data_IF_190863404211
#
_entry.id   IF_190863404211
#
_cell.length_a   1.000
_cell.length_b   1.000
_cell.length_c   1.000
_cell.angle_alpha   90.00
_cell.angle_beta   90.00
_cell.angle_gamma   90.00
#
_symmetry.space_group_name_H-M   'P 1'
#
loop_
_entity.id
_entity.type
_entity.pdbx_description
1 polymer ?
#
# COMPACT_ATOMS: atom_id res chain seq x y z
N UNK A 1 -42.38 14.22 -22.78
CA UNK A 1 -41.08 13.36 -22.56
C UNK A 1 -40.17 14.09 -22.71
N UNK A 2 -39.35 15.01 -22.05
CA UNK A 2 -38.86 16.59 -22.54
C UNK A 2 -37.03 15.61 -23.16
N UNK A 3 -36.44 15.56 -24.10
CA UNK A 3 -35.76 15.04 -24.47
C UNK A 3 -34.16 15.07 -23.28
N UNK A 4 -33.86 13.98 -22.95
CA UNK A 4 -32.35 13.34 -22.36
C UNK A 4 -31.34 14.28 -23.34
N UNK A 5 -30.51 15.83 -23.44
CA UNK A 5 -29.83 15.90 -24.01
C UNK A 5 -28.42 15.38 -23.60
N UNK A 6 -27.86 14.14 -23.94
CA UNK A 6 -26.85 13.60 -23.99
C UNK A 6 -25.48 14.38 -24.33
N UNK A 7 -24.82 14.86 -23.14
CA UNK A 7 -23.40 15.79 -23.33
C UNK A 7 -22.78 14.51 -23.37
N UNK A 8 -21.74 14.86 -23.15
CA UNK A 8 -20.80 13.89 -23.68
C UNK A 8 -20.66 12.61 -22.29
N UNK A 9 -20.35 11.72 -22.18
CA UNK A 9 -20.80 10.68 -21.18
C UNK A 9 -20.39 10.58 -19.46
N UNK A 10 -19.36 11.41 -19.50
CA UNK A 10 -18.99 11.72 -18.01
C UNK A 10 -19.98 13.38 -17.46
N UNK A 11 -20.38 14.20 -18.74
CA UNK A 11 -21.01 14.69 -17.87
C UNK A 11 -22.14 14.85 -17.82
N UNK A 12 -22.99 13.81 -18.73
CA UNK A 12 -24.37 13.10 -18.81
C UNK A 12 -24.12 12.28 -17.17
N UNK A 13 -23.48 10.87 -17.11
CA UNK A 13 -23.23 10.82 -15.48
C UNK A 13 -23.43 11.46 -14.21
N UNK A 14 -22.79 12.81 -14.56
CA UNK A 14 -22.88 13.86 -13.28
C UNK A 14 -24.10 14.77 -13.64
N UNK A 15 -25.02 14.53 -14.57
CA UNK A 15 -26.50 15.09 -14.51
C UNK A 15 -27.53 14.51 -14.21
N UNK A 16 -27.04 13.25 -14.25
CA UNK A 16 -27.77 11.74 -13.57
C UNK A 16 -28.10 12.09 -11.98
N UNK A 17 -27.14 12.50 -11.33
CA UNK A 17 -26.89 12.33 -9.89
C UNK A 17 -26.52 11.09 -9.68
N UNK A 18 -24.80 11.11 -8.96
CA UNK A 18 -24.77 9.96 -8.58
C UNK A 18 -25.29 9.81 -7.33
N UNK A 19 -26.20 8.74 -7.27
CA UNK A 19 -27.07 8.28 -6.14
C UNK A 19 -26.22 8.45 -4.40
N UNK A 20 -26.12 9.44 -3.92
CA UNK A 20 -25.89 10.04 -2.91
C UNK A 20 -26.69 8.84 -1.59
N UNK A 21 -26.34 7.80 -1.20
CA UNK A 21 -26.60 6.66 0.18
C UNK A 21 -25.21 6.64 0.62
N UNK A 22 -25.11 7.47 1.68
CA UNK A 22 -23.95 7.57 2.31
C UNK A 22 -24.07 5.99 3.11
N UNK A 23 -23.61 4.79 2.51
CA UNK A 23 -22.78 3.70 3.41
C UNK A 23 -21.91 4.31 4.33
N UNK A 24 -21.99 5.23 4.89
CA UNK A 24 -20.89 5.49 5.89
C UNK A 24 -20.05 4.69 6.23
N UNK A 25 -18.43 4.99 6.19
CA UNK A 25 -17.51 4.38 6.54
C UNK A 25 -17.50 3.21 7.31
N UNK A 26 -17.77 3.87 9.08
CA UNK A 26 -18.51 2.86 10.09
C UNK A 26 -19.31 1.79 9.93
N UNK A 27 -20.10 1.62 8.36
CA UNK A 27 -21.04 0.28 7.95
C UNK A 27 -19.55 -1.11 8.02
N UNK A 28 -18.33 -1.00 7.48
CA UNK A 28 -17.70 -1.68 7.30
C UNK A 28 -17.04 -2.39 8.55
N UNK A 29 -17.21 -1.84 10.18
CA UNK A 29 -16.98 -2.17 11.42
C UNK A 29 -17.36 -3.77 10.72
N UNK A 30 -16.60 -4.85 11.14
CA UNK A 30 -17.34 -6.56 11.12
C UNK A 30 -17.53 -6.90 12.60
N UNK A 31 -17.32 -5.88 13.55
CA UNK A 31 -17.81 -6.54 15.27
C UNK A 31 -19.69 -5.73 14.98
N UNK A 32 -19.51 -4.73 14.67
CA UNK A 32 -20.55 -3.52 14.08
C UNK A 32 -21.72 -4.86 13.52
N UNK A 33 -21.38 -4.89 12.61
CA UNK A 33 -22.00 -5.82 11.47
C UNK A 33 -22.86 -6.90 11.86
N UNK A 34 -21.97 -7.81 13.44
CA UNK A 34 -22.23 -9.19 13.76
C UNK A 34 -21.64 -10.29 13.29
N UNK A 35 -20.48 -10.16 12.20
CA UNK A 35 -19.66 -10.94 11.66
C UNK A 35 -18.58 -11.25 12.52
N UNK A 36 -17.70 -10.99 13.46
CA UNK A 36 -17.04 -11.17 14.52
C UNK A 36 -17.91 -10.73 16.00
N UNK A 37 -17.45 -11.53 17.07
CA UNK A 37 -17.30 -11.16 18.36
C UNK A 37 -16.22 -10.10 18.48
N UNK A 38 -16.38 -9.36 19.45
CA UNK A 38 -14.90 -8.74 20.41
C UNK A 38 -13.84 -9.92 20.29
N UNK A 39 -14.19 -10.53 21.10
CA UNK A 39 -12.52 -11.38 21.09
C UNK A 39 -12.48 -12.29 20.08
N UNK A 40 -13.22 -12.69 19.45
CA UNK A 40 -12.91 -13.34 17.78
C UNK A 40 -11.53 -11.97 17.19
N UNK A 41 -12.51 -10.76 17.32
CA UNK A 41 -11.77 -9.74 16.80
C UNK A 41 -10.35 -9.55 17.17
N UNK A 42 -10.29 -9.48 18.26
CA UNK A 42 -8.91 -9.03 18.98
C UNK A 42 -7.86 -10.01 18.90
N UNK A 43 -8.34 -11.47 18.86
CA UNK A 43 -7.49 -12.93 18.60
C UNK A 43 -6.59 -12.76 17.12
N UNK A 44 -7.75 -12.03 16.20
CA UNK A 44 -7.33 -11.65 14.85
C UNK A 44 -6.27 -10.29 14.29
N UNK A 45 -6.72 -9.43 15.53
CA UNK A 45 -6.01 -8.63 15.53
C UNK A 45 -4.77 -8.59 16.22
N UNK A 46 -4.41 -9.34 17.07
CA UNK A 46 -3.35 -10.31 17.86
C UNK A 46 -2.48 -11.26 17.18
N UNK A 47 -3.39 -12.15 16.39
CA UNK A 47 -2.51 -13.08 14.83
C UNK A 47 -1.80 -12.01 13.78
N UNK A 48 -2.47 -10.99 13.48
CA UNK A 48 -1.74 -10.06 12.50
C UNK A 48 -1.01 -9.45 12.80
N UNK A 49 -0.83 -8.77 13.97
CA UNK A 49 0.32 -7.93 14.46
C UNK A 49 1.41 -9.11 15.37
N UNK A 50 1.22 -10.04 15.60
CA UNK A 50 2.28 -11.65 15.84
C UNK A 50 3.03 -12.27 14.62
N UNK A 51 1.94 -12.40 13.30
CA UNK A 51 2.72 -13.85 12.94
C UNK A 51 2.41 -12.53 11.15
N UNK A 52 2.17 -11.49 11.26
CA UNK A 52 1.72 -11.00 9.87
C UNK A 52 2.55 -9.25 9.28
N UNK A 53 2.51 -8.68 10.82
CA UNK A 53 2.76 -7.22 10.59
C UNK A 53 4.27 -7.22 10.14
N UNK A 54 5.10 -8.48 10.43
CA UNK A 54 6.56 -8.27 9.76
C UNK A 54 6.62 -7.73 7.88
N UNK A 55 5.47 -8.68 7.84
CA UNK A 55 5.60 -8.59 6.50
C UNK A 55 4.60 -7.04 5.64
N UNK A 56 3.83 -6.27 7.17
CA UNK A 56 3.14 -5.57 6.76
C UNK A 56 3.41 -3.65 7.66
N UNK A 57 4.90 -3.41 6.99
CA UNK A 57 5.59 -2.38 8.51
C UNK A 57 4.70 -1.31 8.08
N UNK A 58 3.74 -1.24 7.07
CA UNK A 58 3.01 0.10 6.58
C UNK A 58 1.85 0.32 8.17
N UNK A 59 1.89 -0.89 8.76
CA UNK A 59 0.60 0.03 9.80
C UNK A 59 1.70 -0.27 11.20
N UNK A 60 1.08 0.67 11.90
CA UNK A 60 1.86 0.69 13.87
C UNK A 60 1.37 -0.33 14.32
N UNK A 61 1.45 -0.62 15.05
CA UNK A 61 0.83 -1.74 16.41
C UNK A 61 -0.20 -0.73 16.82
N UNK A 62 -1.17 -1.32 16.88
CA UNK A 62 -1.83 -0.41 17.36
C UNK A 62 -3.40 -1.66 18.29
N UNK A 63 -4.21 -1.64 19.33
CA UNK A 63 -4.58 -1.68 19.66
C UNK A 63 -6.28 -1.96 19.15
N UNK A 64 -7.25 -2.58 19.13
CA UNK A 64 -8.77 -2.87 18.53
C UNK A 64 -9.73 -1.79 18.60
N UNK A 65 -9.62 -1.62 19.98
CA UNK A 65 -10.20 -0.51 20.17
C UNK A 65 -9.83 1.13 19.33
N UNK A 66 -8.24 1.31 18.98
CA UNK A 66 -7.96 2.22 18.58
C UNK A 66 -8.39 2.27 17.00
N UNK A 67 -7.89 0.67 16.13
CA UNK A 67 -8.58 0.47 14.86
C UNK A 67 -10.01 0.41 14.59
N UNK A 68 -10.59 0.83 15.19
CA UNK A 68 -11.88 0.72 15.04
C UNK A 68 -12.69 1.99 14.82
N UNK A 69 -12.19 2.42 15.39
CA UNK A 69 -11.76 4.18 14.59
C UNK A 69 -12.10 4.50 13.29
N UNK A 70 -10.84 3.56 12.54
CA UNK A 70 -10.82 3.24 11.12
C UNK A 70 -11.65 2.15 10.71
N UNK A 71 -12.55 1.31 10.25
CA UNK A 71 -13.44 0.48 10.64
C UNK A 71 -13.21 -0.05 9.09
N UNK A 72 -12.35 0.04 8.10
CA UNK A 72 -11.67 -0.59 6.93
C UNK A 72 -10.98 -1.22 6.74
N UNK A 73 -9.49 -0.57 8.05
CA UNK A 73 -7.94 -0.67 8.09
C UNK A 73 -8.60 -1.66 9.02
N UNK A 74 -9.18 -1.65 10.23
CA UNK A 74 -9.52 -2.90 10.89
C UNK A 74 -10.12 -4.23 10.38
N UNK A 75 -11.22 -3.84 9.61
CA UNK A 75 -11.69 -4.89 8.81
C UNK A 75 -10.81 -5.50 7.85
N UNK A 76 -9.43 -5.10 7.32
CA UNK A 76 -8.19 -5.59 6.57
C UNK A 76 -7.49 -6.79 7.38
N UNK A 77 -7.22 -6.17 8.27
CA UNK A 77 -6.31 -6.51 9.31
C UNK A 77 -6.96 -7.53 9.97
N UNK A 78 -8.23 -7.98 10.65
CA UNK A 78 -9.31 -8.54 10.55
C UNK A 78 -9.25 -9.79 9.49
N UNK A 79 -9.48 -9.39 8.99
CA UNK A 79 -9.06 -10.19 7.83
C UNK A 79 -8.22 -11.83 6.60
N UNK A 80 -7.24 -10.23 7.00
CA UNK A 80 -5.48 -11.16 7.37
C UNK A 80 -4.96 -12.08 8.55
N UNK A 81 -5.87 -11.24 9.29
CA UNK A 81 -5.21 -12.36 10.75
C UNK A 81 -6.11 -13.43 11.01
N UNK A 82 -7.44 -13.18 10.50
CA UNK A 82 -8.45 -14.68 10.36
C UNK A 82 -8.62 -15.21 8.97
N UNK A 83 -7.53 -15.12 8.32
CA UNK A 83 -7.91 -15.72 6.80
C UNK A 83 -7.76 -17.39 6.89
N UNK A 84 -6.88 -18.15 7.53
CA UNK A 84 -7.09 -19.76 8.22
C UNK A 84 -8.38 -19.99 8.42
N UNK A 85 -8.92 -19.40 9.05
CA UNK A 85 -10.63 -19.68 9.88
C UNK A 85 -11.63 -20.08 8.67
N UNK A 86 -11.36 -19.46 7.52
CA UNK A 86 -12.03 -19.16 6.02
C UNK A 86 -14.03 -18.81 6.35
N UNK A 87 -13.28 -17.37 7.06
CA UNK A 87 -14.95 -16.46 7.36
C UNK A 87 -15.25 -15.72 5.87
N UNK A 88 -15.41 -16.66 4.79
CA UNK A 88 -16.21 -16.00 3.77
C UNK A 88 -16.91 -14.92 4.22
N UNK A 89 -17.76 -14.31 5.21
CA UNK A 89 -17.95 -13.27 5.56
C UNK A 89 -17.43 -12.15 5.53
N UNK A 90 -16.20 -12.44 6.57
CA UNK A 90 -15.27 -11.48 6.38
C UNK A 90 -14.84 -10.29 4.90
N UNK A 91 -14.48 -11.77 3.89
CA UNK A 91 -14.12 -11.99 3.15
C UNK A 91 -15.24 -10.57 2.38
N UNK A 92 -15.94 -11.48 2.26
CA UNK A 92 -17.31 -10.63 1.44
C UNK A 92 -17.39 -9.15 1.51
N UNK A 93 -17.18 -8.67 3.32
CA UNK A 93 -17.13 -7.53 3.42
C UNK A 93 -16.35 -6.56 2.91
N UNK A 94 -14.85 -7.12 2.88
CA UNK A 94 -14.18 -6.23 2.65
C UNK A 94 -13.64 -6.28 1.09
N UNK A 95 -14.17 -7.20 0.58
CA UNK A 95 -14.70 -6.81 -1.46
C UNK A 95 -15.58 -5.76 -1.29
N UNK A 96 -16.94 -5.63 -0.29
CA UNK A 96 -17.48 -4.43 -0.89
C UNK A 96 -16.78 -3.36 -0.43
N UNK A 97 -16.37 -2.97 0.79
CA UNK A 97 -15.30 -2.01 0.97
C UNK A 97 -14.38 -1.91 0.04
N UNK A 98 -13.37 -2.14 -0.80
CA UNK A 98 -12.47 -2.56 -1.99
C UNK A 98 -13.64 -2.01 -3.18
N UNK A 99 -14.69 -2.46 -3.51
CA UNK A 99 -15.18 -2.16 -4.28
C UNK A 99 -15.62 -0.61 -4.28
N UNK A 100 -16.04 -0.60 -3.63
CA UNK A 100 -16.73 1.01 -3.31
C UNK A 100 -15.44 2.26 -3.32
N UNK A 101 -14.50 1.55 -3.06
CA UNK A 101 -13.57 2.71 -3.44
C UNK A 101 -12.64 2.78 -5.07
N UNK A 102 -13.05 1.35 -5.76
CA UNK A 102 -13.42 1.14 -6.94
C UNK A 102 -14.02 2.46 -7.63
N UNK A 103 -15.41 1.73 -7.55
CA UNK A 103 -16.32 1.86 -8.15
C UNK A 103 -17.16 3.10 -8.14
N UNK A 104 -16.98 3.93 -6.62
CA UNK A 104 -17.70 4.98 -6.35
C UNK A 104 -16.67 5.57 -4.74
N UNK A 105 -15.80 5.94 -5.53
CA UNK A 105 -14.60 7.01 -4.34
C UNK A 105 -15.08 8.09 -4.56
N UNK A 106 -14.87 8.64 -3.23
CA UNK A 106 -15.17 10.72 -2.47
C UNK A 106 -13.62 11.17 -2.30
N UNK A 107 -14.19 12.18 -2.31
CA UNK A 107 -12.71 12.75 -1.88
C UNK A 107 -12.61 12.51 -0.20
N UNK A 108 -13.20 12.05 0.88
CA UNK A 108 -12.96 11.60 1.95
C UNK A 108 -12.11 10.27 2.02
N UNK A 109 -12.29 9.46 0.73
CA UNK A 109 -12.10 8.40 0.42
C UNK A 109 -10.17 8.21 0.43
N UNK A 110 -9.87 9.31 -0.03
CA UNK A 110 -8.53 9.35 -0.11
C UNK A 110 -7.99 9.69 0.66
N UNK A 111 -7.32 8.55 1.86
CA UNK A 111 -6.56 8.77 3.22
C UNK A 111 -5.25 8.08 3.40
N UNK A 112 -4.31 8.36 4.09
CA UNK A 112 -3.40 7.43 4.63
C UNK A 112 -3.91 5.75 4.69
N UNK A 113 -4.92 5.70 5.02
CA UNK A 113 -5.71 4.58 5.91
C UNK A 113 -6.33 3.58 5.00
N UNK A 114 -6.88 4.40 3.45
CA UNK A 114 -7.24 3.50 2.31
C UNK A 114 -5.76 3.15 1.54
N UNK A 115 -4.93 3.85 1.73
CA UNK A 115 -3.91 3.26 1.06
C UNK A 115 -3.07 2.15 1.37
N UNK A 116 -3.46 1.96 3.19
CA UNK A 116 -2.89 0.77 3.73
C UNK A 116 -4.00 -0.30 3.33
N UNK A 117 -5.31 -0.13 2.89
CA UNK A 117 -6.11 -1.10 2.90
C UNK A 117 -6.38 -1.63 2.21
N UNK A 118 -5.68 -0.71 0.84
CA UNK A 118 -5.35 -1.32 -0.58
C UNK A 118 -3.64 -2.04 -0.80
N UNK A 119 -3.00 -1.58 0.17
CA UNK A 119 -1.84 -2.69 0.02
C UNK A 119 -1.90 -3.50 0.80
N UNK A 120 -2.65 -4.14 2.58
CA UNK A 120 -3.35 -5.25 3.00
C UNK A 120 -3.89 -6.35 1.95
N UNK A 121 -5.03 -5.33 0.86
CA UNK A 121 -5.73 -6.33 -0.09
C UNK A 121 -4.81 -6.72 -1.54
N UNK A 122 -4.07 -6.36 -1.86
CA UNK A 122 -3.06 -6.54 -2.85
C UNK A 122 -2.10 -7.48 -2.72
N UNK A 123 -1.66 -7.81 -1.12
CA UNK A 123 -0.34 -8.29 -0.37
C UNK A 123 -1.24 -9.85 0.18
N UNK A 124 -2.42 -9.29 0.77
CA UNK A 124 -2.89 -10.55 1.27
C UNK A 124 -4.31 -10.64 0.55
N UNK A 125 -4.67 -10.40 -0.60
CA UNK A 125 -5.55 -11.30 -1.49
C UNK A 125 -6.81 -12.19 -0.44
N UNK A 126 -7.73 -11.74 -0.45
CA UNK A 126 -8.61 -13.21 0.30
C UNK A 126 -8.48 -14.17 -0.17
N UNK A 127 -8.58 -15.77 0.21
CA UNK A 127 -8.61 -16.84 -0.09
C UNK A 127 -10.06 -17.20 0.03
N UNK A 128 -11.07 -17.50 -1.02
CA UNK A 128 -12.20 -17.56 -1.04
C UNK A 128 -12.58 -19.67 -1.40
N UNK A 129 -13.93 -19.56 -0.66
CA UNK A 129 -13.86 -21.43 -1.20
C UNK A 129 -13.19 -21.73 -2.38
N UNK A 130 -13.20 -20.98 -3.84
CA UNK A 130 -13.10 -21.69 -5.15
C UNK A 130 -11.28 -21.61 -5.20
N UNK A 131 -10.67 -20.69 -3.87
CA UNK A 131 -9.20 -20.70 -4.38
C UNK A 131 -8.32 -19.68 -3.88
N UNK A 132 -7.48 -19.53 -4.38
CA UNK A 132 -6.48 -18.76 -4.19
C UNK A 132 -7.38 -17.51 -5.54
N UNK A 133 -7.85 -15.72 -5.07
CA UNK A 133 -7.81 -15.49 -5.96
C UNK A 133 -6.74 -14.58 -6.97
N UNK A 134 -6.01 -13.90 -5.83
CA UNK A 134 -4.62 -13.73 -6.60
C UNK A 134 -3.89 -14.41 -7.98
N UNK A 135 -4.37 -12.79 -8.29
CA UNK A 135 -3.85 -13.33 -10.05
C UNK A 135 -2.76 -11.31 -9.81
N UNK A 136 -1.61 -11.24 -10.95
CA UNK A 136 -1.22 -10.71 -11.32
C UNK A 136 -1.74 -9.15 -11.80
N UNK A 137 -2.81 -9.04 -12.17
CA UNK A 137 -3.46 -8.28 -13.08
C UNK A 137 -4.41 -7.38 -12.31
N UNK A 138 -4.70 -8.17 -11.02
CA UNK A 138 -5.78 -7.27 -9.92
C UNK A 138 -4.68 -7.01 -9.10
N UNK A 139 -3.62 -7.51 -8.64
CA UNK A 139 -2.83 -6.90 -7.96
C UNK A 139 -2.43 -5.23 -8.49
N UNK A 140 -2.40 -5.62 -9.59
CA UNK A 140 -1.49 -4.59 -9.96
C UNK A 140 -2.42 -3.18 -10.09
N UNK A 141 -3.77 -3.73 -11.13
CA UNK A 141 -5.05 -2.62 -10.40
C UNK A 141 -5.32 -1.77 -9.27
N UNK A 142 -5.22 -2.33 -8.33
CA UNK A 142 -5.33 -2.69 -6.48
C UNK A 142 -4.61 -1.61 -6.36
N UNK A 143 -2.39 -2.03 -6.72
CA UNK A 143 -1.64 -0.81 -6.53
C UNK A 143 -2.09 0.56 -7.42
N UNK A 144 -1.74 0.24 -8.30
CA UNK A 144 -2.41 1.09 -9.49
C UNK A 144 -3.80 2.30 -8.51
N UNK A 145 -4.62 1.86 -8.30
CA UNK A 145 -5.39 2.69 -7.29
C UNK A 145 -4.60 3.60 -6.12
N UNK A 146 -3.85 2.89 -4.97
CA UNK A 146 -2.95 2.78 -3.91
C UNK A 146 -1.99 4.64 -4.38
N UNK A 147 -1.16 3.77 -5.72
CA UNK A 147 -0.76 5.01 -6.46
C UNK A 147 -1.21 6.60 -6.84
N UNK A 148 -2.70 6.21 -7.19
CA UNK A 148 -3.31 7.45 -7.50
C UNK A 148 -3.56 7.97 -6.37
N UNK A 149 -4.22 7.54 -5.43
CA UNK A 149 -4.42 8.13 -3.99
C UNK A 149 -3.10 8.75 -3.26
N UNK A 150 -1.59 7.99 -3.52
CA UNK A 150 -0.49 8.67 -2.82
C UNK A 150 -0.25 9.51 -3.75
N UNK A 151 -0.24 9.82 -4.73
CA UNK A 151 0.00 11.44 -5.60
C UNK A 151 -0.92 12.29 -5.46
N UNK A 152 -2.33 11.98 -4.94
CA UNK A 152 -3.02 13.14 -4.68
C UNK A 152 -3.14 13.14 -3.35
N UNK A 153 -2.43 13.09 -2.20
CA UNK A 153 -2.03 13.09 -1.35
C UNK A 153 -0.66 13.80 -1.00
N UNK A 154 0.04 13.98 -2.29
CA UNK A 154 1.42 14.28 -2.26
C UNK A 154 2.24 13.40 -1.02
N UNK A 155 2.15 12.43 -1.35
CA UNK A 155 2.54 11.14 0.04
C UNK A 155 4.09 11.17 -0.33
N UNK A 156 4.66 11.15 -1.40
CA UNK A 156 6.26 11.29 -1.56
C UNK A 156 6.78 12.41 -1.18
N UNK A 157 6.51 13.06 -0.74
CA UNK A 157 7.21 14.61 -0.76
C UNK A 157 6.58 14.86 0.25
N UNK A 158 5.74 14.03 1.14
CA UNK A 158 5.63 14.72 2.81
C UNK A 158 6.41 13.72 3.59
N UNK A 159 6.42 12.16 2.70
CA UNK A 159 7.10 11.31 3.50
C UNK A 159 8.75 11.29 3.58
N UNK A 160 9.42 11.82 2.30
CA UNK A 160 10.43 11.86 2.26
C UNK A 160 11.24 13.23 2.61
N UNK A 161 10.85 14.66 2.98
CA UNK A 161 10.92 16.01 3.10
C UNK A 161 11.45 15.73 4.57
N UNK A 162 10.96 15.12 5.59
CA UNK A 162 11.78 14.55 6.98
C UNK A 162 13.08 14.28 6.80
N UNK A 163 13.46 13.55 5.78
CA UNK A 163 14.72 13.08 5.81
C UNK A 163 15.78 13.43 4.68
N UNK A 164 15.33 14.53 4.17
CA UNK A 164 15.89 14.95 3.06
C UNK A 164 16.95 16.29 3.67
N UNK A 165 16.50 16.70 5.01
CA UNK A 165 17.81 17.92 5.06
C UNK A 165 18.81 17.39 6.00
N UNK A 166 19.99 17.56 5.05
CA UNK A 166 20.83 18.28 5.96
C UNK A 166 21.12 19.66 5.91
N UNK A 167 21.46 20.58 6.93
CA UNK A 167 21.54 21.71 7.09
C UNK A 167 20.55 22.66 7.30
N UNK A 168 19.99 22.51 8.77
CA UNK A 168 19.61 23.98 9.27
C UNK A 168 19.41 23.49 10.79
N UNK A 169 19.61 24.71 11.21
CA UNK A 169 19.86 24.83 12.74
C UNK A 169 18.70 24.28 13.87
N UNK A 170 17.84 23.85 13.20
CA UNK A 170 16.61 23.09 14.33
C UNK A 170 16.33 21.99 13.38
N UNK A 171 16.66 20.20 13.85
CA UNK A 171 15.78 19.28 13.08
C UNK A 171 14.75 19.22 13.97
N UNK A 172 13.94 19.64 12.88
CA UNK A 172 12.10 19.29 13.51
C UNK A 172 12.03 17.52 13.80
N UNK A 173 11.56 17.59 15.07
CA UNK A 173 11.62 16.28 15.94
C UNK A 173 11.23 14.97 14.53
N UNK A 174 11.72 14.32 14.12
CA UNK A 174 10.99 13.24 13.25
C UNK A 174 9.72 12.87 13.80
N UNK A 175 8.60 12.94 13.72
CA UNK A 175 7.43 12.28 14.48
C UNK A 175 6.79 11.03 14.39
N UNK A 176 6.04 10.62 14.71
CA UNK A 176 5.46 9.02 14.45
C UNK A 176 4.79 8.99 13.64
N UNK A 177 3.95 10.18 13.05
CA UNK A 177 3.42 10.51 11.51
C UNK A 177 4.08 10.44 10.45
N UNK A 178 5.46 10.87 10.37
CA UNK A 178 6.25 11.01 9.42
C UNK A 178 7.07 9.58 9.25
N UNK A 179 7.13 8.90 10.41
CA UNK A 179 7.80 7.24 10.23
C UNK A 179 6.78 6.49 9.54
N UNK A 180 5.32 6.62 9.93
CA UNK A 180 3.91 5.92 9.93
C UNK A 180 3.90 6.20 7.76
N UNK A 181 4.19 7.42 7.52
CA UNK A 181 4.02 7.80 6.09
C UNK A 181 4.99 6.97 5.06
N UNK A 182 6.14 7.43 5.26
CA UNK A 182 7.65 6.54 4.94
C UNK A 182 7.47 4.93 5.11
N UNK A 183 7.25 4.78 5.73
CA UNK A 183 6.74 3.22 5.61
C UNK A 183 5.81 2.55 4.31
N UNK A 184 4.59 3.52 4.62
CA UNK A 184 3.80 3.54 3.63
C UNK A 184 4.08 3.50 2.27
N UNK A 185 4.85 4.29 2.22
CA UNK A 185 5.31 4.98 1.05
C UNK A 185 6.38 4.16 0.23
N UNK A 186 7.21 3.26 0.85
CA UNK A 186 8.39 2.69 0.99
C UNK A 186 7.75 1.15 0.66
N UNK A 187 6.62 1.05 1.64
CA UNK A 187 6.07 -0.68 1.21
C UNK A 187 5.10 -0.45 0.02
N UNK A 188 4.56 0.98 -0.78
CA UNK A 188 4.07 1.03 -1.42
C UNK A 188 4.90 1.03 -3.13
N UNK A 189 5.99 1.45 -2.81
CA UNK A 189 7.18 1.33 -3.67
C UNK A 189 7.64 0.03 -3.99
N UNK A 190 8.46 -0.81 -2.89
CA UNK A 190 8.41 -2.02 -2.97
C UNK A 190 7.36 -3.00 -3.88
N UNK A 191 6.21 -3.18 -3.45
CA UNK A 191 4.94 -3.64 -4.06
C UNK A 191 4.90 -3.61 -5.20
N UNK A 192 4.93 -2.45 -6.14
CA UNK A 192 4.84 -1.62 -7.19
C UNK A 192 6.17 -2.61 -8.50
N UNK A 193 7.41 -2.27 -7.48
CA UNK A 193 8.43 -3.22 -8.11
C UNK A 193 8.50 -4.48 -8.39
N UNK A 194 8.05 -4.94 -6.98
CA UNK A 194 8.30 -6.51 -6.87
C UNK A 194 7.37 -6.95 -8.14
N UNK A 195 6.02 -6.49 -8.45
CA UNK A 195 4.94 -6.88 -9.01
C UNK A 195 5.65 -7.02 -10.43
N UNK A 196 6.16 -5.24 -10.69
CA UNK A 196 6.97 -5.54 -11.75
C UNK A 196 8.10 -6.64 -12.54
N UNK A 197 8.91 -6.53 -11.15
CA UNK A 197 9.91 -8.02 -11.40
C UNK A 197 9.00 -9.48 -11.67
N UNK A 198 8.02 -9.66 -11.23
CA UNK A 198 7.58 -11.31 -10.81
C UNK A 198 6.92 -10.84 -12.12
N UNK A 199 6.04 -10.22 -12.60
CA UNK A 199 4.74 -10.43 -13.42
C UNK A 199 5.15 -10.10 -15.01
N UNK A 200 6.43 -8.97 -14.80
CA UNK A 200 7.00 -8.12 -15.90
C UNK A 200 5.68 -6.76 -16.41
N UNK A 201 4.86 -6.47 -15.91
CA UNK A 201 4.19 -5.36 -15.81
C UNK A 201 4.70 -4.42 -15.69
N UNK A 202 4.74 -3.03 -16.13
CA UNK A 202 5.16 -2.08 -15.68
C UNK A 202 4.86 -1.48 -14.57
N UNK A 203 6.34 -0.85 -13.57
CA UNK A 203 6.27 -0.29 -12.58
C UNK A 203 5.42 1.37 -12.64
N UNK A 204 4.61 1.85 -11.82
CA UNK A 204 4.46 3.13 -11.85
C UNK A 204 4.94 4.34 -11.03
N UNK A 205 6.01 3.62 -10.20
CA UNK A 205 6.41 4.53 -9.17
C UNK A 205 7.95 5.11 -10.02
N UNK A 206 8.51 5.97 -9.49
CA UNK A 206 10.08 6.16 -9.78
C UNK A 206 10.98 5.73 -8.28
N UNK A 207 12.03 5.04 -8.09
CA UNK A 207 12.68 5.02 -6.60
C UNK A 207 13.77 5.97 -6.07
N UNK A 208 14.07 6.33 -7.64
CA UNK A 208 15.36 7.05 -7.22
C UNK A 208 15.43 8.31 -6.01
N UNK A 209 14.51 9.01 -5.85
CA UNK A 209 13.88 9.63 -4.97
C UNK A 209 14.30 9.19 -3.09
N UNK A 210 13.56 8.44 -3.35
CA UNK A 210 13.37 7.32 -2.03
C UNK A 210 14.64 7.03 -1.33
N UNK A 211 15.51 5.98 -2.71
CA UNK A 211 17.10 5.40 -2.43
C UNK A 211 17.72 6.61 -1.91
N UNK A 212 17.79 7.64 -2.51
CA UNK A 212 18.12 8.77 -1.46
C UNK A 212 18.10 8.72 -0.18
N UNK A 213 17.11 8.73 0.50
CA UNK A 213 16.46 8.92 2.06
C UNK A 213 16.64 7.61 2.23
N UNK A 214 16.58 6.53 1.75
CA UNK A 214 16.61 4.98 2.56
C UNK A 214 17.37 4.97 3.51
N UNK A 215 18.68 5.50 3.80
CA UNK A 215 19.84 4.60 4.70
C UNK A 215 19.58 5.93 5.61
N UNK A 216 18.84 7.04 5.75
CA UNK A 216 18.46 8.12 6.92
C UNK A 216 17.56 7.25 7.72
N UNK A 217 16.45 7.10 6.94
CA UNK A 217 15.30 6.41 7.65
C UNK A 217 15.58 5.20 8.22
N UNK A 218 16.54 4.28 7.70
CA UNK A 218 17.01 3.13 8.39
C UNK A 218 17.72 2.76 9.31
N UNK A 219 18.51 4.05 9.26
CA UNK A 219 19.56 4.21 10.67
C UNK A 219 18.97 5.41 11.96
N UNK A 220 18.42 5.96 11.70
CA UNK A 220 17.09 6.72 12.42
C UNK A 220 17.13 6.40 13.56
N UNK A 221 17.23 6.61 14.76
CA UNK A 221 16.98 6.54 15.72
C UNK A 221 15.19 6.19 16.76
N UNK A 222 14.74 7.17 15.67
CA UNK A 222 12.90 6.62 15.81
C UNK A 222 12.61 5.47 15.00
N UNK A 223 13.26 5.26 14.14
CA UNK A 223 12.68 4.29 12.89
C UNK A 223 13.47 2.63 13.74
N UNK A 224 12.72 2.31 14.61
CA UNK A 224 12.88 1.29 15.86
C UNK A 224 11.98 -0.30 15.15
N UNK A 225 11.11 -0.22 14.14
CA UNK A 225 10.47 -1.67 13.85
C UNK A 225 11.74 -2.33 13.43
N UNK A 226 11.40 -3.27 13.25
CA UNK A 226 12.09 -4.49 12.95
C UNK A 226 12.21 -4.62 11.33
N UNK A 227 11.42 -3.84 10.54
CA UNK A 227 11.06 -4.02 9.18
C UNK A 227 11.57 -2.82 8.82
N UNK A 228 11.99 -1.55 9.21
CA UNK A 228 12.35 -0.65 9.33
C UNK A 228 14.11 -0.56 8.15
N UNK A 229 14.91 -1.08 8.90
CA UNK A 229 15.82 -1.23 7.70
C UNK A 229 15.39 -2.19 7.11
N UNK A 230 14.94 -3.33 7.30
CA UNK A 230 14.77 -4.24 6.03
C UNK A 230 13.66 -3.61 4.79
N UNK A 231 12.83 -2.72 4.81
CA UNK A 231 12.05 -1.85 4.08
C UNK A 231 13.14 -0.98 3.07
N UNK A 232 13.65 0.00 4.08
CA UNK A 232 14.97 0.82 3.64
C UNK A 232 15.90 0.05 2.61
N UNK A 233 16.48 -0.83 2.87
CA UNK A 233 17.49 -1.52 2.21
C UNK A 233 16.57 -2.40 1.07
N UNK A 234 15.34 -2.90 0.97
CA UNK A 234 14.83 -2.90 -0.18
C UNK A 234 14.47 -1.99 -1.29
N UNK A 235 13.95 -0.84 -0.78
CA UNK A 235 14.09 0.47 -1.64
C UNK A 235 15.58 1.06 -2.38
N UNK A 236 16.51 0.27 -2.10
CA UNK A 236 17.62 0.98 -2.52
C UNK A 236 17.91 -0.09 -3.41
N UNK A 237 17.97 -1.81 -2.96
CA UNK A 237 17.63 -2.20 -4.31
C UNK A 237 16.84 -2.40 -5.19
N UNK A 238 15.84 -2.27 -5.04
CA UNK A 238 14.77 -1.38 -6.28
C UNK A 238 15.40 -0.53 -6.99
N UNK A 239 15.72 0.58 -6.24
CA UNK A 239 16.41 1.74 -7.11
C UNK A 239 17.67 0.98 -7.78
N UNK A 240 18.87 0.12 -7.69
CA UNK A 240 19.65 -0.48 -8.26
C UNK A 240 19.25 -0.96 -9.88
N UNK A 241 18.05 -2.12 -9.46
CA UNK A 241 17.72 -2.87 -10.39
C UNK A 241 16.72 -1.87 -11.29
N UNK A 242 16.24 -0.74 -10.99
CA UNK A 242 15.29 0.25 -11.81
C UNK A 242 16.71 1.26 -12.84
N UNK A 243 17.69 1.43 -12.20
CA UNK A 243 18.58 2.18 -12.98
C UNK A 243 19.72 0.92 -13.60
N UNK A 244 19.83 -0.48 -14.10
CA UNK A 244 20.40 -1.41 -14.15
C UNK A 244 19.34 -1.21 -15.66
N UNK A 245 17.87 -1.37 -15.47
CA UNK A 245 17.11 -1.67 -16.36
C UNK A 245 16.92 -0.27 -17.28
N UNK A 246 16.93 0.83 -16.56
CA UNK A 246 17.15 2.30 -17.53
C UNK A 246 18.01 1.85 -18.41
N UNK A 247 19.58 1.68 -17.85
CA UNK A 247 20.95 1.46 -18.99
C UNK A 247 20.62 0.73 -19.58
N UNK A 248 20.16 -0.96 -19.76
CA UNK A 248 19.62 -1.82 -20.37
C UNK A 248 18.80 -1.34 -21.17
N UNK A 249 18.12 -0.42 -21.58
CA UNK A 249 17.21 -0.28 -22.64
C UNK A 249 15.73 -0.77 -22.29
N UNK A 250 15.45 -1.33 -21.05
CA UNK A 250 14.32 -2.03 -21.56
C UNK A 250 13.48 -2.29 -19.76
N UNK A 251 12.93 -0.96 -19.78
CA UNK A 251 11.85 -0.68 -18.75
C UNK A 251 10.94 -1.53 -17.86
N UNK A 252 11.09 -2.53 -18.56
CA UNK A 252 9.99 -4.02 -18.47
C UNK A 252 10.90 -4.48 -17.06
N UNK A 253 12.19 -4.84 -17.53
CA UNK A 253 13.09 -5.95 -16.87
C UNK A 253 13.01 -6.72 -17.78
N UNK A 254 12.24 -7.65 -18.04
CA UNK A 254 12.49 -9.06 -19.04
C UNK A 254 13.46 -9.12 -19.90
N UNK A 255 14.38 -8.18 -20.55
CA UNK A 255 15.16 -7.97 -21.37
C UNK A 255 16.79 -7.15 -20.74
N UNK A 256 17.14 -7.86 -19.81
CA UNK A 256 18.64 -7.70 -19.49
C UNK A 256 19.94 -7.95 -20.22
N UNK A 257 20.64 -7.26 -20.72
CA UNK A 257 21.35 -7.68 -21.57
C UNK A 257 22.61 -8.41 -20.65
N UNK A 258 23.87 -9.18 -21.12
CA UNK A 258 24.77 -9.63 -20.19
C UNK A 258 25.49 -8.30 -19.37
N UNK A 259 25.91 -7.45 -20.11
CA UNK A 259 26.83 -6.16 -19.46
C UNK A 259 25.77 -5.73 -18.55
N UNK A 260 24.63 -5.41 -18.62
CA UNK A 260 23.59 -5.44 -17.66
C UNK A 260 23.42 -5.74 -16.44
N UNK A 261 23.51 -6.91 -16.48
CA UNK A 261 23.47 -8.04 -15.20
C UNK A 261 24.82 -7.67 -14.66
N UNK A 262 26.10 -8.19 -15.51
CA UNK A 262 27.17 -7.62 -14.83
C UNK A 262 27.56 -6.43 -13.99
N UNK A 263 27.16 -4.73 -14.87
CA UNK A 263 27.38 -4.16 -13.78
C UNK A 263 25.77 -3.83 -12.57
N UNK A 264 24.57 -4.68 -12.70
CA UNK A 264 23.89 -4.74 -11.69
C UNK A 264 24.51 -5.76 -10.61
N UNK A 265 25.36 -6.69 -11.11
CA UNK A 265 25.69 -7.63 -9.51
C UNK A 265 26.97 -6.62 -8.90
N UNK A 266 27.97 -5.62 -10.33
CA UNK A 266 28.83 -4.53 -8.78
C UNK A 266 28.53 -3.67 -8.49
N UNK A 267 27.07 -3.40 -8.90
CA UNK A 267 26.45 -2.47 -7.44
C UNK A 267 25.75 -3.16 -6.51
N UNK A 268 25.02 -4.34 -6.88
CA UNK A 268 24.76 -5.32 -5.22
C UNK A 268 25.94 -5.67 -4.51
N UNK A 269 27.14 -5.83 -5.10
CA UNK A 269 28.40 -6.32 -4.29
C UNK A 269 28.73 -4.91 -3.58
N UNK A 270 29.14 -4.15 -4.07
CA UNK A 270 28.96 -2.18 -3.55
C UNK A 270 27.90 -2.10 -2.35
N UNK A 271 26.57 -2.46 -2.72
CA UNK A 271 25.67 -2.36 -1.73
C UNK A 271 25.76 -3.35 -0.48
N UNK A 272 26.04 -4.62 -0.51
CA UNK A 272 26.17 -5.67 0.03
C UNK A 272 27.65 -5.23 1.20
N UNK A 273 28.68 -4.57 0.43
CA UNK A 273 29.81 -3.74 1.37
C UNK A 273 29.78 -2.88 2.43
N UNK A 274 28.65 -2.43 2.07
CA UNK A 274 28.40 -1.09 3.33
C UNK A 274 27.56 -1.80 4.18
#
# INVERSE_FOLDING_TARGET
>A
MDGIDLGPPMATLRSLGAVTKDDSATGFDPVSRGILQLDEAEKGVHRFFTYCHAWAPFISVQSCAELRQTPVLFLGICTVGMRFEGNNSLTSLLDQAVSRLLLRPSLTDVTLDSIRVLLLYAQWMPYTAEGNRYNEISAWAVLGLAVRYAQFLGLEASALSPFQACSSSNPAAITGDHLARIRVWYNLLTCDFNLMLTSGLPASLDPEASAQVARRFGGHRAAQQPADLRVAGLVELVALVHRAMRRGGDASGRKMNAEGLHALNVLLDEWEGY
#
